data_IF_236891478921
#
_entry.id   IF_236891478921
#
_cell.length_a   1.000
_cell.length_b   1.000
_cell.length_c   1.000
_cell.angle_alpha   90.00
_cell.angle_beta   90.00
_cell.angle_gamma   90.00
#
_symmetry.space_group_name_H-M   'P 1'
#
loop_
_entity.id
_entity.type
_entity.pdbx_description
1 polymer ?
#
# COMPACT_ATOMS: atom_id res chain seq x y z
N UNK A 1 -19.72 -4.53 1.89
CA UNK A 1 -20.21 -5.08 1.22
C UNK A 1 -20.43 -6.46 0.60
N UNK A 2 -20.18 -7.31 1.34
CA UNK A 2 -20.00 -8.63 0.97
C UNK A 2 -21.18 -9.74 0.89
N UNK A 3 -21.00 -10.81 -0.07
CA UNK A 3 -22.33 -11.52 -0.46
C UNK A 3 -21.71 -12.85 0.52
N UNK A 4 -21.80 -13.94 1.36
CA UNK A 4 -21.19 -14.62 1.44
C UNK A 4 -21.91 -15.93 0.83
N UNK A 5 -21.33 -16.92 -0.08
CA UNK A 5 -22.04 -18.26 -0.61
C UNK A 5 -23.07 -18.91 -0.03
N UNK A 6 -23.25 -19.07 1.66
CA UNK A 6 -24.09 -19.41 1.93
C UNK A 6 -25.43 -18.00 1.83
N UNK A 7 -25.44 -17.24 1.82
CA UNK A 7 -26.50 -16.15 1.31
C UNK A 7 -27.34 -16.08 -0.04
N UNK A 8 -26.46 -16.82 -0.91
CA UNK A 8 -27.08 -17.40 -2.41
C UNK A 8 -27.48 -18.55 -2.62
N UNK A 9 -29.34 -18.42 -2.56
CA UNK A 9 -29.85 -19.15 -2.94
C UNK A 9 -29.80 -19.75 -4.75
N UNK A 10 -29.80 -18.91 -5.34
CA UNK A 10 -29.57 -19.07 -6.67
C UNK A 10 -28.46 -18.54 -7.72
N UNK A 11 -27.68 -18.90 -8.34
CA UNK A 11 -27.31 -18.42 -9.26
C UNK A 11 -27.73 -18.61 -10.82
N UNK A 12 -28.19 -17.28 -11.94
CA UNK A 12 -28.62 -17.77 -12.66
C UNK A 12 -27.56 -16.75 -14.05
N UNK A 13 -27.33 -17.72 -14.96
CA UNK A 13 -26.66 -16.99 -16.45
C UNK A 13 -27.22 -17.09 -17.36
N UNK A 14 -26.96 -16.86 -18.44
CA UNK A 14 -27.30 -16.77 -19.51
C UNK A 14 -27.78 -17.58 -20.42
N UNK A 15 -28.53 -17.94 -21.39
CA UNK A 15 -28.72 -19.35 -21.88
C UNK A 15 -27.78 -20.21 -22.60
N UNK A 16 -26.72 -18.94 -22.81
CA UNK A 16 -25.87 -19.39 -23.96
C UNK A 16 -23.93 -19.16 -23.07
N UNK A 17 -24.14 -18.97 -21.67
CA UNK A 17 -23.16 -18.91 -20.83
C UNK A 17 -22.68 -20.26 -21.10
N UNK A 18 -20.92 -20.26 -21.42
CA UNK A 18 -20.46 -21.66 -21.29
C UNK A 18 -20.03 -22.60 -20.38
N UNK A 19 -20.33 -21.73 -18.82
CA UNK A 19 -19.94 -22.38 -17.72
C UNK A 19 -21.40 -22.75 -16.75
N UNK A 20 -21.03 -23.88 -15.80
CA UNK A 20 -21.90 -23.70 -14.56
C UNK A 20 -22.29 -22.80 -13.67
N UNK A 21 -21.04 -21.94 -13.45
CA UNK A 21 -21.23 -20.58 -12.46
C UNK A 21 -20.21 -19.78 -13.70
N UNK A 22 -20.36 -17.99 -12.98
CA UNK A 22 -19.78 -17.15 -13.49
C UNK A 22 -18.16 -17.43 -13.47
N UNK A 23 -17.21 -17.05 -14.48
CA UNK A 23 -15.82 -16.78 -14.29
C UNK A 23 -15.51 -16.34 -12.95
N UNK A 24 -14.30 -16.72 -12.16
CA UNK A 24 -14.19 -15.76 -10.99
C UNK A 24 -13.48 -14.06 -11.41
N UNK A 25 -13.65 -13.42 -10.80
CA UNK A 25 -13.42 -11.92 -11.14
C UNK A 25 -14.28 -11.04 -12.20
N UNK A 26 -15.92 -11.83 -12.47
CA UNK A 26 -16.61 -11.32 -13.25
C UNK A 26 -17.69 -10.19 -12.66
N UNK A 27 -18.11 -9.60 -13.47
CA UNK A 27 -19.31 -8.63 -12.73
C UNK A 27 -20.47 -9.51 -12.83
N UNK A 28 -20.83 -9.70 -11.48
CA UNK A 28 -22.40 -9.95 -11.46
C UNK A 28 -23.56 -9.24 -10.39
N UNK A 29 -25.27 -9.32 -11.15
CA UNK A 29 -25.84 -8.20 -10.58
C UNK A 29 -26.20 -9.14 -9.15
N UNK A 30 -26.40 -8.59 -8.55
CA UNK A 30 -27.01 -9.54 -6.76
C UNK A 30 -28.15 -8.52 -6.70
N UNK A 31 -29.38 -9.71 -6.68
CA UNK A 31 -30.59 -9.52 -6.42
C UNK A 31 -31.39 -10.12 -5.34
N UNK A 32 -32.10 -9.07 -4.09
CA UNK A 32 -32.95 -10.19 -3.13
C UNK A 32 -33.81 -11.03 -3.89
N UNK A 33 -34.53 -11.67 -2.61
CA UNK A 33 -35.20 -12.61 -3.09
C UNK A 33 -36.75 -12.55 -3.79
N UNK A 34 -37.33 -11.11 -3.18
CA UNK A 34 -38.52 -10.21 -3.75
C UNK A 34 -37.67 -9.68 -5.21
N UNK A 35 -36.75 -9.90 -5.96
CA UNK A 35 -36.15 -9.34 -7.38
C UNK A 35 -35.67 -8.33 -6.80
N UNK A 36 -35.32 -7.79 -6.02
CA UNK A 36 -35.09 -5.79 -5.75
C UNK A 36 -34.09 -5.91 -5.65
N UNK A 37 -33.03 -4.87 -7.01
CA UNK A 37 -31.68 -4.88 -6.84
C UNK A 37 -30.67 -4.75 -5.83
N UNK A 38 -30.00 -5.51 -5.33
CA UNK A 38 -28.94 -5.11 -4.10
C UNK A 38 -27.62 -4.54 -4.66
N UNK A 39 -27.17 -4.51 -6.46
CA UNK A 39 -25.94 -4.01 -6.37
C UNK A 39 -25.68 -4.92 -7.51
N UNK A 40 -24.40 -4.23 -8.19
CA UNK A 40 -23.30 -4.72 -9.35
C UNK A 40 -21.86 -5.43 -8.17
N UNK A 41 -21.14 -6.63 -8.24
CA UNK A 41 -19.85 -6.52 -7.93
C UNK A 41 -19.31 -7.81 -8.43
N UNK A 42 -18.15 -7.63 -8.18
CA UNK A 42 -17.09 -8.99 -8.49
C UNK A 42 -17.60 -10.58 -7.53
N UNK A 43 -17.99 -11.60 -8.37
CA UNK A 43 -18.07 -12.86 -8.21
C UNK A 43 -16.31 -13.23 -7.99
N UNK A 44 -16.66 -14.02 -7.02
CA UNK A 44 -15.70 -14.98 -6.46
C UNK A 44 -15.84 -16.19 -6.09
N UNK A 45 -14.96 -16.88 -5.84
CA UNK A 45 -14.66 -19.19 -5.67
C UNK A 45 -14.51 -18.92 -3.84
N UNK A 46 -15.45 -18.71 -3.11
CA UNK A 46 -15.10 -18.96 -1.69
C UNK A 46 -16.44 -18.51 -0.30
N UNK A 47 -15.86 -18.39 0.74
CA UNK A 47 -16.90 -17.90 1.34
C UNK A 47 -17.39 -16.27 0.97
N UNK A 48 -17.15 -15.60 0.50
CA UNK A 48 -17.45 -14.60 0.40
C UNK A 48 -17.89 -14.27 -1.16
N UNK A 49 -18.67 -15.19 -1.66
CA UNK A 49 -18.82 -15.36 -3.33
C UNK A 49 -19.35 -13.67 -4.11
N UNK A 50 -19.73 -12.16 -3.17
CA UNK A 50 -19.80 -11.38 -4.30
C UNK A 50 -19.06 -10.27 -3.64
N UNK A 51 -18.56 -9.35 -4.38
CA UNK A 51 -17.72 -8.15 -3.66
C UNK A 51 -18.18 -7.03 -4.37
N UNK A 52 -19.74 -6.57 -3.20
CA UNK A 52 -20.12 -5.38 -4.16
C UNK A 52 -19.59 -4.29 -4.62
N UNK A 53 -19.48 -3.75 -5.69
CA UNK A 53 -18.64 -2.25 -5.87
C UNK A 53 -19.75 -0.74 -5.87
N UNK A 54 -20.94 -1.14 -6.66
CA UNK A 54 -22.45 -0.54 -6.62
C UNK A 54 -23.53 -0.74 -5.81
N UNK A 55 -24.18 -0.15 -5.48
CA UNK A 55 -25.24 -0.52 -4.69
C UNK A 55 -26.35 0.15 -5.50
N UNK A 56 -27.92 -0.28 -5.80
CA UNK A 56 -29.10 -0.24 -5.96
C UNK A 56 -28.86 -0.20 -8.26
N UNK A 57 -27.99 -0.62 -8.56
CA UNK A 57 -27.99 -0.62 -9.76
C UNK A 57 -27.64 -2.57 -10.39
N UNK A 58 -27.75 -2.78 -11.81
CA UNK A 58 -27.32 -3.41 -12.52
C UNK A 58 -26.22 -4.05 -13.14
N UNK A 59 -25.56 -2.46 -13.50
CA UNK A 59 -24.26 -2.72 -13.83
C UNK A 59 -23.60 -1.51 -13.35
N UNK A 60 -22.26 -1.39 -13.82
CA UNK A 60 -21.29 -0.22 -13.09
C UNK A 60 -21.51 0.79 -13.85
N UNK A 61 -21.75 1.91 -13.32
CA UNK A 61 -21.96 3.53 -14.32
C UNK A 61 -20.76 3.24 -15.16
N UNK A 62 -20.75 4.54 -16.43
CA UNK A 62 -19.36 4.62 -17.19
C UNK A 62 -18.23 5.22 -16.34
N UNK A 63 -18.38 5.74 -15.36
CA UNK A 63 -17.47 6.90 -14.88
C UNK A 63 -16.88 5.80 -13.69
N UNK A 64 -17.33 5.09 -13.52
CA UNK A 64 -17.32 4.34 -12.02
C UNK A 64 -15.70 4.02 -11.12
N UNK A 65 -14.48 4.07 -11.89
CA UNK A 65 -13.62 4.04 -11.35
C UNK A 65 -13.03 5.23 -11.49
N UNK A 66 -13.61 6.47 -11.91
CA UNK A 66 -12.48 7.59 -11.79
C UNK A 66 -13.51 8.19 -10.69
N UNK A 67 -14.74 7.97 -10.69
CA UNK A 67 -16.24 8.44 -9.65
C UNK A 67 -15.21 8.30 -8.43
N UNK A 68 -14.83 6.97 -8.07
CA UNK A 68 -14.32 6.24 -6.73
C UNK A 68 -13.07 7.10 -6.59
N UNK A 69 -12.10 6.92 -7.18
CA UNK A 69 -11.04 7.56 -7.21
C UNK A 69 -11.20 8.80 -6.67
N UNK A 70 -12.05 9.59 -7.25
CA UNK A 70 -12.01 10.87 -7.26
C UNK A 70 -12.54 11.02 -5.73
N UNK A 71 -14.02 10.15 -5.63
CA UNK A 71 -13.77 10.31 -3.64
C UNK A 71 -13.05 10.43 -2.95
N UNK A 72 -12.34 9.11 -3.33
CA UNK A 72 -11.06 8.50 -1.96
C UNK A 72 -9.70 9.83 -2.15
N UNK A 73 -9.66 10.44 -3.52
CA UNK A 73 -8.60 12.06 -3.49
C UNK A 73 -9.28 12.72 -2.95
N UNK A 74 -10.41 13.46 -3.08
CA UNK A 74 -11.04 14.60 -2.13
C UNK A 74 -10.78 14.08 -0.70
N UNK A 75 -10.83 12.94 -0.21
CA UNK A 75 -11.16 12.54 1.10
C UNK A 75 -10.19 13.00 1.78
N UNK A 76 -8.44 12.37 0.85
CA UNK A 76 -7.40 12.75 1.15
C UNK A 76 -6.57 14.10 1.34
N UNK A 77 -7.00 14.65 0.71
CA UNK A 77 -7.47 16.23 0.24
C UNK A 77 -7.59 17.20 1.70
N UNK A 78 -9.05 16.87 2.06
CA UNK A 78 -10.17 17.22 2.92
C UNK A 78 -9.14 16.77 4.61
N UNK A 79 -8.39 15.32 4.64
CA UNK A 79 -7.65 15.00 5.67
C UNK A 79 -6.55 15.87 5.97
N UNK A 80 -5.98 16.92 4.87
CA UNK A 80 -4.69 17.11 5.11
C UNK A 80 -3.40 16.60 4.53
N UNK A 81 -3.60 15.69 3.65
CA UNK A 81 -2.78 13.73 3.51
C UNK A 81 -2.08 14.28 2.46
N UNK A 82 -2.47 15.14 1.57
CA UNK A 82 -1.58 15.75 -0.04
C UNK A 82 -1.23 17.45 0.27
N UNK A 83 0.14 17.16 0.47
CA UNK A 83 0.73 18.65 0.68
C UNK A 83 1.85 18.81 0.02
N UNK A 84 2.22 19.30 -0.22
CA UNK A 84 4.10 19.86 -0.56
C UNK A 84 5.11 19.36 0.42
N UNK A 85 4.93 19.20 1.93
CA UNK A 85 5.37 18.62 2.84
C UNK A 85 4.87 16.82 2.92
N UNK A 86 4.00 16.18 2.43
CA UNK A 86 3.54 14.81 1.96
C UNK A 86 2.88 14.30 0.73
N UNK A 87 3.98 13.76 -0.01
CA UNK A 87 3.08 13.23 -1.37
C UNK A 87 3.55 11.83 -1.15
N UNK A 88 3.35 11.09 -0.06
CA UNK A 88 3.15 9.68 0.47
C UNK A 88 2.26 9.28 1.19
N UNK A 89 1.21 8.69 0.50
CA UNK A 89 -0.05 8.34 1.09
C UNK A 89 -0.97 7.41 0.65
N UNK A 90 -1.77 6.68 1.31
CA UNK A 90 -2.49 5.44 0.37
C UNK A 90 -3.46 6.43 0.07
N UNK A 91 -4.19 6.04 -1.37
CA UNK A 91 -5.17 6.81 -1.90
C UNK A 91 -6.21 5.96 -1.73
N UNK A 92 -6.19 4.52 -1.73
CA UNK A 92 -7.48 3.39 -2.06
C UNK A 92 -7.25 2.14 -0.39
N UNK A 93 -8.08 2.16 -0.11
CA UNK A 93 -8.13 1.26 1.05
C UNK A 93 -9.04 0.21 1.24
N UNK A 94 -9.43 -0.64 0.38
CA UNK A 94 -10.06 -1.38 -0.08
C UNK A 94 -11.72 -1.16 0.04
N UNK A 95 -12.39 -1.79 0.92
CA UNK A 95 -13.83 -1.41 1.51
C UNK A 95 -13.71 0.03 2.08
N UNK A 96 -13.15 0.13 2.60
CA UNK A 96 -12.70 1.52 3.24
C UNK A 96 -12.99 3.34 2.37
N UNK A 97 -12.80 2.58 1.02
CA UNK A 97 -13.18 3.29 0.04
C UNK A 97 -13.91 2.35 -1.08
N UNK A 98 -15.07 2.15 -0.47
CA UNK A 98 -15.74 0.98 -1.53
C UNK A 98 -15.05 0.61 -3.21
N UNK A 99 -13.87 0.19 -2.89
CA UNK A 99 -12.96 -0.53 -4.00
C UNK A 99 -12.38 -1.68 -3.59
N UNK A 100 -13.43 -2.88 -2.98
CA UNK A 100 -12.54 -3.98 -1.97
C UNK A 100 -12.25 -4.82 -2.60
N UNK A 101 -11.08 -4.75 -2.28
CA UNK A 101 -9.73 -5.62 -2.78
C UNK A 101 -8.93 -5.24 -3.65
N UNK A 102 -8.95 -3.65 -3.44
CA UNK A 102 -8.10 -2.79 -4.09
C UNK A 102 -7.27 -1.99 -3.32
N UNK A 103 -5.71 -1.78 -3.80
CA UNK A 103 -5.00 -1.05 -2.31
C UNK A 103 -3.88 -0.38 -3.72
N UNK A 104 -4.15 1.30 -3.46
CA UNK A 104 -3.19 1.91 -4.25
C UNK A 104 -2.11 3.14 -3.00
N UNK A 105 -1.50 2.78 -3.24
CA UNK A 105 -0.62 4.16 -2.46
C UNK A 105 0.50 4.68 -3.60
N UNK A 106 0.87 6.18 -3.02
CA UNK A 106 1.27 7.08 -3.82
C UNK A 106 2.41 7.47 -3.31
N UNK A 107 3.58 7.80 -4.00
CA UNK A 107 4.65 7.92 -3.89
C UNK A 107 5.41 9.07 -5.36
N UNK A 108 5.23 10.10 -4.79
CA UNK A 108 5.38 11.59 -5.44
C UNK A 108 4.34 11.42 -6.95
N UNK A 109 4.97 11.51 -8.19
CA UNK A 109 4.52 11.09 -9.45
C UNK A 109 4.27 9.99 -9.87
N UNK A 110 4.41 8.60 -8.89
CA UNK A 110 4.01 6.82 -9.19
C UNK A 110 2.83 6.62 -7.97
N UNK A 111 1.57 6.00 -8.86
CA UNK A 111 1.07 5.38 -7.67
C UNK A 111 1.65 3.93 -8.14
N UNK A 112 1.07 2.61 -7.12
CA UNK A 112 1.46 1.03 -7.02
C UNK A 112 0.41 0.48 -6.45
N UNK A 113 -0.22 -0.40 -7.14
CA UNK A 113 -1.54 -1.01 -7.18
C UNK A 113 -1.11 -2.50 -6.52
N UNK A 114 -1.99 -2.19 -6.00
CA UNK A 114 -2.06 -4.13 -5.32
C UNK A 114 -3.71 -4.68 -5.46
N UNK A 115 -4.12 -5.77 -6.67
CA UNK A 115 -5.31 -6.13 -6.24
C UNK A 115 -5.03 -7.65 -5.21
N UNK A 116 -6.00 -7.53 -4.70
CA UNK A 116 -6.60 -8.80 -3.33
C UNK A 116 -7.59 -9.68 -4.04
N UNK A 117 -8.24 -9.52 -5.14
CA UNK A 117 -9.37 -9.87 -6.02
C UNK A 117 -9.15 -10.45 -7.14
N UNK A 118 -9.04 -11.45 -7.80
CA UNK A 118 -9.39 -11.33 -9.21
C UNK A 118 -9.98 -10.24 -10.08
N UNK A 119 -11.07 -9.63 -9.88
CA UNK A 119 -12.04 -8.73 -10.51
C UNK A 119 -11.23 -7.17 -10.64
N UNK A 120 -10.53 -7.25 -9.19
CA UNK A 120 -9.56 -6.24 -9.29
C UNK A 120 -8.25 -6.28 -10.18
N UNK A 121 -7.74 -7.33 -10.36
CA UNK A 121 -7.08 -7.62 -11.22
C UNK A 121 -7.44 -7.58 -12.77
N UNK A 122 -8.93 -8.08 -13.20
CA UNK A 122 -9.07 -7.80 -14.32
C UNK A 122 -9.66 -6.46 -14.87
N UNK A 123 -9.83 -5.64 -13.99
CA UNK A 123 -9.88 -3.99 -14.36
C UNK A 123 -8.91 -2.99 -13.70
N UNK A 124 -7.54 -3.82 -13.84
CA UNK A 124 -6.57 -3.02 -13.19
C UNK A 124 -5.84 -1.90 -14.25
N UNK A 125 -6.50 -2.25 -15.93
CA UNK A 125 -6.11 -1.03 -16.28
C UNK A 125 -6.88 0.43 -16.61
N UNK A 126 -8.10 -0.26 -16.25
CA UNK A 126 -9.18 0.63 -16.35
C UNK A 126 -8.78 2.12 -15.14
N UNK A 127 -8.61 1.06 -14.36
CA UNK A 127 -8.21 1.68 -12.88
C UNK A 127 -6.63 2.61 -12.78
N UNK A 128 -6.02 1.97 -13.52
CA UNK A 128 -4.56 2.71 -13.16
C UNK A 128 -5.42 3.89 -14.33
N UNK A 129 -6.30 3.69 -15.68
CA UNK A 129 -6.13 5.12 -16.34
C UNK A 129 -7.44 6.35 -15.80
N UNK A 130 -7.76 5.63 -14.79
CA UNK A 130 -9.10 6.83 -13.71
C UNK A 130 -7.73 7.24 -12.65
N UNK A 131 -6.76 6.28 -12.30
CA UNK A 131 -5.69 7.20 -11.06
C UNK A 131 -5.22 8.53 -11.95
N UNK A 132 -4.79 7.93 -13.52
CA UNK A 132 -3.59 9.16 -14.50
C UNK A 132 -5.13 10.34 -14.37
N UNK A 133 -6.25 10.09 -14.74
CA UNK A 133 -6.81 11.03 -15.38
C UNK A 133 -7.39 11.92 -13.87
N UNK A 134 -6.86 11.42 -12.59
CA UNK A 134 -8.00 12.07 -11.41
C UNK A 134 -7.24 12.45 -10.61
N UNK A 135 -5.55 11.85 -10.09
CA UNK A 135 -4.74 12.68 -9.55
C UNK A 135 -3.87 13.06 -10.28
N UNK A 136 -3.63 14.54 -10.02
CA UNK A 136 -2.78 15.70 -10.64
C UNK A 136 -1.36 15.20 -10.37
N UNK A 137 -0.16 14.61 -11.62
CA UNK A 137 1.11 14.57 -11.18
C UNK A 137 1.44 13.40 -11.36
N UNK A 138 0.57 12.19 -11.99
CA UNK A 138 0.77 10.84 -11.68
C UNK A 138 1.37 10.51 -13.47
N UNK A 139 2.94 10.49 -13.19
CA UNK A 139 3.50 10.12 -14.57
C UNK A 139 3.40 8.16 -14.61
N UNK A 140 3.55 7.62 -13.61
CA UNK A 140 3.73 6.33 -13.92
C UNK A 140 2.20 5.58 -13.38
N UNK A 141 2.28 4.30 -13.15
CA UNK A 141 1.02 3.31 -12.60
C UNK A 141 2.14 2.28 -12.35
N UNK A 142 2.44 1.70 -11.03
CA UNK A 142 2.96 0.48 -11.17
C UNK A 142 2.15 -0.36 -10.76
N UNK A 143 1.84 -1.99 -10.86
CA UNK A 143 1.09 -3.00 -10.40
C UNK A 143 2.31 -4.06 -9.75
N UNK A 144 1.64 -4.18 -8.85
CA UNK A 144 2.37 -5.41 -8.05
C UNK A 144 1.28 -6.28 -7.26
N UNK A 145 0.99 -7.87 -7.61
CA UNK A 145 0.11 -8.23 -6.86
C UNK A 145 0.66 -9.42 -7.43
N UNK A 146 1.89 -9.89 -7.49
CA UNK A 146 2.19 -11.19 -7.57
C UNK A 146 2.14 -12.24 -6.27
N UNK A 147 2.11 -11.38 -4.70
CA UNK A 147 2.21 -12.23 -3.44
C UNK A 147 0.67 -11.83 -3.21
N UNK A 148 -0.19 -11.02 -3.43
CA UNK A 148 -1.63 -10.80 -3.47
C UNK A 148 -2.42 -11.00 -3.96
N UNK A 149 -2.63 -11.58 -4.80
CA UNK A 149 -3.99 -12.37 -5.69
C UNK A 149 -4.25 -13.71 -5.33
N UNK A 150 -5.25 -14.01 -5.10
CA UNK A 150 -5.70 -15.74 -4.76
C UNK A 150 -5.04 -16.38 -5.39
N UNK A 151 -4.10 -17.20 -4.81
CA UNK A 151 -3.18 -18.76 -5.26
C UNK A 151 -3.85 -19.41 -6.31
N UNK A 152 -4.98 -19.68 -5.68
CA UNK A 152 -5.90 -20.89 -6.26
C UNK A 152 -7.13 -20.35 -7.91
N UNK A 153 -6.97 -19.35 -7.96
CA UNK A 153 -7.41 -18.40 -9.32
C UNK A 153 -6.80 -18.70 -10.28
N UNK A 154 -7.12 -19.36 -11.40
CA UNK A 154 -6.63 -19.35 -12.91
C UNK A 154 -6.82 -17.65 -13.18
N UNK A 155 -5.47 -17.10 -12.87
CA UNK A 155 -4.99 -15.24 -13.79
C UNK A 155 -4.30 -15.46 -14.42
N UNK A 156 -4.97 -14.79 -15.32
CA UNK A 156 -4.31 -14.49 -16.81
C UNK A 156 -3.40 -13.01 -16.60
N UNK A 157 -2.58 -12.88 -17.56
CA UNK A 157 -1.97 -11.42 -17.10
C UNK A 157 -1.17 -11.18 -16.35
N UNK A 158 -0.04 -10.08 -16.90
CA UNK A 158 0.83 -9.75 -15.68
C UNK A 158 0.28 -9.50 -14.38
N UNK A 159 1.51 -10.00 -13.43
CA UNK A 159 0.92 -9.73 -12.36
C UNK A 159 1.91 -8.57 -11.52
N UNK A 160 2.56 -8.05 -12.09
CA UNK A 160 3.74 -7.03 -12.02
C UNK A 160 4.13 -6.39 -12.99
N UNK A 161 4.59 -5.01 -13.15
CA UNK A 161 4.82 -3.88 -14.01
C UNK A 161 4.48 -3.15 -14.29
N UNK A 162 4.78 -2.04 -15.14
CA UNK A 162 3.99 -0.35 -15.58
C UNK A 162 2.87 -0.75 -16.18
N UNK A 163 1.49 -0.28 -15.51
CA UNK A 163 0.03 -0.11 -16.35
C UNK A 163 0.63 0.89 -17.53
N UNK A 164 0.92 2.09 -16.84
CA UNK A 164 1.58 3.42 -17.57
C UNK A 164 2.10 4.14 -16.74
N UNK A 165 3.02 4.52 -17.87
CA UNK A 165 4.42 5.49 -18.16
C UNK A 165 5.45 3.89 -17.78
N UNK A 166 6.71 4.65 -18.18
CA UNK A 166 8.06 3.86 -17.27
C UNK A 166 8.93 5.23 -16.76
N UNK A 167 9.69 5.15 -15.38
CA UNK A 167 10.49 5.63 -15.18
C UNK A 167 11.58 5.88 -16.53
N UNK A 168 12.27 6.87 -16.55
CA UNK A 168 13.19 6.97 -17.45
C UNK A 168 14.35 6.48 -16.20
N UNK A 169 15.03 5.56 -17.72
CA UNK A 169 16.03 4.52 -17.72
C UNK A 169 17.24 4.99 -16.94
N UNK A 170 17.02 6.24 -16.45
CA UNK A 170 18.48 6.64 -15.12
C UNK A 170 17.82 6.72 -13.78
N UNK A 171 16.51 6.17 -13.86
CA UNK A 171 15.96 6.87 -12.08
C UNK A 171 16.08 5.45 -11.42
N UNK A 172 17.19 5.46 -10.98
CA UNK A 172 17.88 4.25 -10.18
C UNK A 172 17.05 4.57 -8.86
N UNK A 173 16.13 5.98 -8.69
CA UNK A 173 15.90 6.61 -6.87
C UNK A 173 14.92 7.22 -6.97
N UNK A 174 13.89 6.21 -6.82
CA UNK A 174 12.24 7.01 -6.13
C UNK A 174 12.60 7.86 -5.46
N UNK A 175 12.58 9.15 -5.05
CA UNK A 175 12.22 9.75 -3.63
C UNK A 175 10.38 10.02 -3.82
N UNK A 176 10.06 10.14 -2.56
CA UNK A 176 8.89 10.66 -2.05
C UNK A 176 8.97 11.13 -0.54
N UNK A 177 8.30 12.25 -0.21
CA UNK A 177 8.06 13.37 1.10
C UNK A 177 7.29 12.53 2.07
N UNK A 178 7.19 12.37 3.25
CA UNK A 178 6.68 12.01 4.35
C UNK A 178 6.83 12.76 5.53
N UNK A 179 5.61 14.04 5.52
CA UNK A 179 6.05 14.90 6.75
C UNK A 179 7.58 15.71 6.59
N UNK A 180 8.34 16.17 5.74
CA UNK A 180 9.11 16.65 5.32
C UNK A 180 10.28 16.11 5.59
N UNK A 181 10.21 14.79 5.61
CA UNK A 181 11.16 13.93 5.59
C UNK A 181 11.55 12.67 3.60
N UNK A 182 12.30 13.19 3.49
CA UNK A 182 12.57 12.26 2.29
C UNK A 182 12.91 11.09 2.38
N UNK A 183 12.37 10.05 1.86
CA UNK A 183 12.41 8.54 1.49
C UNK A 183 12.87 8.60 0.13
N UNK A 184 13.46 7.18 0.27
CA UNK A 184 14.12 6.70 -1.07
C UNK A 184 13.01 5.32 -0.89
N UNK A 185 12.10 5.14 -2.05
CA UNK A 185 10.88 3.92 -1.95
C UNK A 185 11.33 3.15 -3.07
N UNK A 186 11.64 1.56 -2.47
CA UNK A 186 11.55 0.68 -3.52
C UNK A 186 10.52 -0.24 -3.89
N UNK A 187 9.55 0.25 -4.42
CA UNK A 187 8.10 -0.41 -5.27
C UNK A 187 8.10 -1.58 -5.84
N UNK A 188 9.61 -1.27 -6.43
CA UNK A 188 10.02 -2.71 -7.30
C UNK A 188 10.29 -3.75 -7.12
N UNK A 189 10.87 -4.10 -5.78
CA UNK A 189 11.36 -5.15 -4.96
C UNK A 189 11.49 -4.90 -3.74
N UNK A 190 10.64 -4.37 -3.15
CA UNK A 190 10.35 -3.62 -1.35
C UNK A 190 9.65 -4.50 -1.01
N UNK A 191 9.09 -4.42 0.30
CA UNK A 191 7.89 -4.99 1.08
C UNK A 191 6.90 -4.39 0.18
N UNK A 192 5.18 -4.61 0.43
CA UNK A 192 3.82 -4.51 0.14
C UNK A 192 4.52 -3.73 -1.16
N UNK A 193 3.83 -2.09 -1.04
CA UNK A 193 3.71 -1.44 -2.00
C UNK A 193 4.99 -0.67 -1.99
N UNK A 194 6.13 -0.86 -1.33
CA UNK A 194 7.46 -0.31 -0.98
C UNK A 194 8.12 0.65 0.33
N UNK A 195 6.62 0.72 0.98
CA UNK A 195 7.03 1.39 2.25
C UNK A 195 5.61 1.50 3.08
N UNK A 196 6.19 1.36 4.36
CA UNK A 196 4.60 1.02 5.67
C UNK A 196 4.08 2.52 5.84
N UNK A 197 3.33 2.99 4.70
CA UNK A 197 2.66 4.08 5.48
C UNK A 197 1.67 4.17 6.25
N UNK A 198 1.15 3.12 6.66
CA UNK A 198 0.17 2.90 7.90
C UNK A 198 0.81 3.31 9.20
N UNK A 199 2.45 3.24 9.28
CA UNK A 199 3.02 3.59 10.51
C UNK A 199 3.19 5.01 10.48
N UNK A 200 3.08 6.46 10.08
CA UNK A 200 2.67 7.49 9.88
C UNK A 200 2.65 8.17 11.28
N UNK A 201 2.01 8.05 11.74
CA UNK A 201 1.46 8.27 13.20
C UNK A 201 2.16 7.63 14.11
N UNK A 202 2.21 6.54 14.06
CA UNK A 202 3.14 6.06 15.20
C UNK A 202 5.08 6.30 14.83
N UNK A 203 4.99 7.06 13.55
CA UNK A 203 6.58 7.57 13.59
C UNK A 203 6.40 8.81 13.79
N UNK A 204 5.89 9.56 13.95
CA UNK A 204 5.45 10.90 14.52
C UNK A 204 5.20 10.91 16.00
N UNK A 205 4.98 9.96 16.70
CA UNK A 205 4.72 9.71 18.10
C UNK A 205 6.23 9.35 18.43
N UNK A 206 6.90 8.68 17.70
CA UNK A 206 8.40 8.59 17.78
C UNK A 206 9.34 9.73 18.17
N UNK A 207 9.65 10.79 16.85
CA UNK A 207 9.61 12.08 17.13
C UNK A 207 9.44 12.62 18.70
N UNK A 208 8.41 12.87 19.09
CA UNK A 208 7.85 13.96 20.10
C UNK A 208 8.69 12.79 21.42
N UNK A 209 8.24 11.78 21.42
CA UNK A 209 10.08 10.99 22.92
C UNK A 209 10.92 10.78 22.50
N UNK A 210 11.51 11.24 21.32
CA UNK A 210 12.74 10.88 21.30
C UNK A 210 13.87 11.96 21.68
N UNK A 211 13.38 13.06 21.89
CA UNK A 211 14.61 14.46 22.26
C UNK A 211 15.49 14.18 23.40
N UNK A 212 16.39 13.77 23.09
CA UNK A 212 17.83 13.68 24.01
C UNK A 212 17.60 12.11 24.87
N UNK A 213 17.20 11.78 23.85
CA UNK A 213 17.17 9.74 24.27
C UNK A 213 17.97 9.25 23.10
N UNK A 214 18.44 8.03 23.89
CA UNK A 214 19.45 6.95 22.72
C UNK A 214 18.14 6.00 22.36
N UNK A 215 17.95 6.39 21.18
CA UNK A 215 17.04 4.99 20.34
C UNK A 215 17.44 4.03 19.60
N UNK A 216 16.64 2.66 19.97
CA UNK A 216 16.90 1.42 18.87
C UNK A 216 15.53 1.33 18.51
N UNK A 217 16.27 1.09 16.97
CA UNK A 217 14.98 0.72 16.09
C UNK A 217 15.51 -0.94 15.38
N UNK A 218 14.70 -1.53 16.02
CA UNK A 218 14.91 -3.24 15.69
C UNK A 218 14.13 -3.57 14.28
N UNK A 219 13.89 -3.97 13.05
CA UNK A 219 13.18 -4.47 12.39
C UNK A 219 13.41 -3.07 11.32
N UNK A 220 14.22 -2.49 11.71
CA UNK A 220 14.41 -1.16 10.84
C UNK A 220 13.50 -0.76 9.68
N UNK A 221 13.68 -1.65 8.28
CA UNK A 221 13.54 -1.33 7.40
C UNK A 221 14.27 -0.17 6.29
N UNK A 222 13.40 0.62 5.89
CA UNK A 222 14.19 1.43 5.05
C UNK A 222 14.09 2.61 6.15
N UNK A 223 14.36 2.51 7.30
CA UNK A 223 14.73 3.28 8.77
C UNK A 223 13.73 4.53 8.97
N UNK A 224 12.46 4.60 8.68
CA UNK A 224 11.70 5.13 8.86
C UNK A 224 11.38 6.12 10.29
N UNK A 225 11.09 4.96 11.06
CA UNK A 225 11.00 5.41 12.59
C UNK A 225 12.55 6.10 13.03
N UNK A 226 13.65 5.84 12.81
CA UNK A 226 14.93 6.11 12.77
C UNK A 226 15.21 7.56 12.42
N UNK A 227 14.57 7.85 11.06
CA UNK A 227 14.49 9.52 10.85
C UNK A 227 13.32 10.31 11.15
N UNK A 228 12.25 9.71 11.83
CA UNK A 228 11.66 10.65 13.07
C UNK A 228 12.19 11.01 14.06
N UNK A 229 13.08 9.64 14.89
CA UNK A 229 14.15 9.81 15.90
C UNK A 229 14.82 11.24 15.54
N UNK A 230 15.62 10.67 15.18
CA UNK A 230 16.57 11.94 14.33
C UNK A 230 15.97 13.57 14.62
N UNK A 231 14.83 13.44 13.64
CA UNK A 231 14.57 14.60 13.61
C UNK A 231 13.93 14.97 14.77
N UNK A 232 13.46 14.58 15.57
CA UNK A 232 12.68 14.52 16.97
C UNK A 232 14.05 14.82 18.40
N UNK A 233 15.41 15.10 17.70
CA UNK A 233 16.53 15.43 18.59
C UNK A 233 17.04 14.06 19.45
N UNK A 234 17.42 13.13 18.78
CA UNK A 234 17.66 11.88 19.26
C UNK A 234 19.15 11.95 19.76
N UNK A 235 19.95 11.88 21.17
CA UNK A 235 21.02 12.09 21.26
C UNK A 235 21.90 10.84 20.31
N UNK A 236 21.10 9.60 20.19
CA UNK A 236 22.22 8.78 19.01
C UNK A 236 20.20 7.95 19.04
N UNK A 237 20.58 7.17 17.82
CA UNK A 237 20.00 6.15 17.70
C UNK A 237 20.48 5.16 16.34
N UNK A 238 20.25 3.93 17.11
CA UNK A 238 20.88 2.76 16.37
C UNK A 238 19.71 1.85 15.24
N UNK A 239 20.14 1.16 14.07
CA UNK A 239 19.00 1.03 13.22
C UNK A 239 19.86 -0.35 13.02
N UNK A 240 18.66 -1.33 13.48
CA UNK A 240 19.08 -2.62 13.01
C UNK A 240 18.14 -3.36 12.56
N UNK A 241 18.33 -4.20 11.23
CA UNK A 241 17.61 -5.00 10.27
C UNK A 241 18.69 -5.90 10.05
N UNK A 242 18.08 -7.88 9.83
CA UNK A 242 19.35 -8.36 8.92
C UNK A 242 19.51 -8.33 7.68
N UNK A 243 18.36 -7.75 6.99
CA UNK A 243 18.35 -7.23 5.46
C UNK A 243 19.64 -6.25 4.99
N UNK A 244 20.68 -6.31 4.49
CA UNK A 244 22.00 -5.32 4.09
C UNK A 244 21.40 -4.40 3.11
N UNK A 245 19.88 -4.84 2.39
CA UNK A 245 19.28 -3.87 1.27
C UNK A 245 18.73 -2.71 2.09
N UNK A 246 17.88 -3.44 3.37
CA UNK A 246 17.08 -2.44 4.48
C UNK A 246 18.29 -1.57 4.41
N UNK A 247 19.27 -1.95 5.13
CA UNK A 247 20.61 -0.86 5.85
C UNK A 247 20.95 0.16 5.02
N UNK A 248 21.12 -0.35 4.36
CA UNK A 248 21.99 0.09 2.37
C UNK A 248 20.84 1.83 2.86
N UNK A 249 19.61 1.55 2.51
CA UNK A 249 18.47 2.64 2.12
C UNK A 249 18.09 3.11 3.45
N UNK A 250 18.33 2.37 5.07
CA UNK A 250 18.42 3.49 5.93
C UNK A 250 19.30 4.43 5.80
N UNK A 251 20.81 4.14 5.58
CA UNK A 251 22.11 5.28 5.67
C UNK A 251 21.49 5.81 4.28
N UNK A 252 20.92 5.67 2.66
CA UNK A 252 20.94 6.45 1.87
C UNK A 252 19.26 7.81 2.53
N UNK A 253 18.89 6.95 3.29
CA UNK A 253 17.49 8.04 3.67
C UNK A 253 18.35 8.50 4.90
N UNK A 254 19.08 8.54 6.06
CA UNK A 254 19.72 9.76 6.96
C UNK A 254 20.56 10.38 5.97
N UNK A 255 21.37 10.13 5.53
CA UNK A 255 22.36 11.19 4.55
C UNK A 255 21.78 12.11 3.77
N UNK A 256 20.44 11.89 3.16
CA UNK A 256 19.67 12.72 2.78
C UNK A 256 19.20 13.81 3.05
N UNK A 257 18.67 13.25 4.65
CA UNK A 257 17.91 14.25 5.29
C UNK A 257 18.92 14.84 6.47
N UNK A 258 19.76 13.98 6.73
CA UNK A 258 21.06 14.66 8.07
C UNK A 258 22.15 14.23 7.35
N UNK A 259 22.81 15.25 6.72
CA UNK A 259 24.24 15.11 6.07
C UNK A 259 25.26 15.55 6.98
N UNK A 260 24.98 16.00 7.92
CA UNK A 260 26.10 15.81 9.30
C UNK A 260 25.62 15.04 10.31
N UNK A 261 24.75 14.42 10.27
CA UNK A 261 24.47 13.35 11.45
C UNK A 261 25.54 12.20 12.15
N UNK A 262 26.15 12.80 12.56
CA UNK A 262 27.03 11.50 13.67
C UNK A 262 26.41 10.51 14.96
N UNK A 263 25.06 11.06 14.92
CA UNK A 263 24.44 10.17 16.52
C UNK A 263 23.95 9.28 15.29
N UNK A 264 23.79 8.37 14.21
CA UNK A 264 23.04 7.72 13.82
C UNK A 264 24.13 6.20 13.56
N UNK A 265 23.86 5.19 14.04
CA UNK A 265 24.66 3.69 13.30
C UNK A 265 23.43 3.10 12.72
N UNK A 266 23.95 2.57 11.62
CA UNK A 266 23.21 1.48 10.75
C UNK A 266 23.62 -0.35 11.02
N UNK A 267 23.07 -1.18 11.34
CA UNK A 267 23.62 -2.27 11.39
C UNK A 267 23.01 -3.68 10.33
N UNK A 268 23.89 -4.62 10.24
CA UNK A 268 23.51 -5.88 9.38
C UNK A 268 22.96 -6.54 10.55
N UNK A 269 22.73 -6.96 10.95
CA UNK A 269 22.45 -8.31 11.82
C UNK A 269 21.35 -8.87 12.54
N UNK A 270 21.03 -10.06 12.79
CA UNK A 270 19.85 -10.55 13.52
C UNK A 270 19.81 -10.22 14.78
N UNK A 271 18.74 -10.02 15.19
CA UNK A 271 17.34 -9.17 16.27
C UNK A 271 18.53 -9.60 17.27
N UNK A 272 17.94 -11.06 17.58
CA UNK A 272 18.35 -11.30 19.09
C UNK A 272 19.89 -11.09 19.20
N UNK A 273 20.92 -11.88 18.22
CA UNK A 273 21.99 -11.66 18.59
C UNK A 273 22.54 -9.78 18.85
N UNK A 274 22.57 -9.05 18.46
CA UNK A 274 22.61 -7.78 18.25
C UNK A 274 22.23 -7.41 19.89
N UNK A 275 21.27 -7.96 20.58
CA UNK A 275 20.74 -7.65 21.67
C UNK A 275 21.49 -8.26 22.59
N UNK A 276 21.97 -9.34 22.34
CA UNK A 276 22.83 -10.61 23.42
C UNK A 276 24.30 -9.68 23.44
N UNK A 277 24.70 -8.96 22.52
CA UNK A 277 25.91 -8.23 22.26
C UNK A 277 26.02 -7.04 23.00
N UNK A 278 24.52 -6.02 22.64
CA UNK A 278 24.43 -4.98 23.65
C UNK A 278 24.13 -5.43 25.48
N UNK A 279 23.56 -6.62 25.56
CA UNK A 279 23.41 -6.82 26.93
C UNK A 279 25.06 -7.03 27.85
N UNK A 280 25.59 -7.64 26.66
CA UNK A 280 27.30 -7.87 27.64
C UNK A 280 28.24 -6.97 27.43
N UNK A 281 27.79 -5.63 26.70
CA UNK A 281 28.44 -4.42 26.84
C UNK A 281 27.80 -3.54 27.83
N UNK A 282 26.91 -3.89 28.58
CA UNK A 282 25.82 -3.04 29.62
C UNK A 282 25.69 -1.84 28.73
N UNK A 283 25.55 -2.11 27.48
CA UNK A 283 24.89 -0.69 26.57
C UNK A 283 23.30 -0.79 26.77
N UNK A 284 22.45 0.23 27.37
CA UNK A 284 20.81 0.59 27.59
C UNK A 284 20.44 1.83 26.36
N UNK A 285 19.41 1.39 26.15
CA UNK A 285 18.23 2.77 25.03
C UNK A 285 17.57 2.95 26.02
N UNK A 286 17.12 4.18 25.88
CA UNK A 286 15.87 4.93 26.89
C UNK A 286 14.22 4.68 25.76
N UNK A 287 14.60 4.05 24.50
CA UNK A 287 13.37 4.04 23.85
C UNK A 287 14.12 3.30 23.01
N UNK A 288 13.13 1.85 22.87
CA UNK A 288 13.30 0.85 22.02
C UNK A 288 12.07 0.52 20.87
N UNK A 289 12.13 0.53 19.80
CA UNK A 289 10.87 0.08 18.66
C UNK A 289 10.99 -1.23 18.34
N UNK A 290 10.07 -1.95 18.02
CA UNK A 290 10.03 -2.84 18.06
C UNK A 290 9.04 -3.67 16.71
#
# INVERSE_FOLDING_TARGET
PWVFSGAIARVSLDKDYPHDAPEEGALVCVRAHDKTILGVGHWQVGSIAVRILAFGVEQLPENFWAERIQAAYTMRQAMGLISTDNNTYRLIHGEGDFLPGLIVDIYANTAVIQAHSVGMHLHRQEIAQAIQKVVPGIEAVYYKSDDTLPHKAPITGDKVGYLIGTPAENQEEFWSVENGLEFRIDWLRGQKTGFFIDQRENRALVERYAAHKTVLNMFCYTGGFSLYALRGGAQRVDSVDVSQKAIDLVNINVARNFPQCNCHTAVTQDAFDYLREKHTSGLSYDLIIL
#
